data_IF_055119764679
#
_entry.id   IF_055119764679
#
_cell.length_a   1.000
_cell.length_b   1.000
_cell.length_c   1.000
_cell.angle_alpha   90.00
_cell.angle_beta   90.00
_cell.angle_gamma   90.00
#
_symmetry.space_group_name_H-M   'P 1'
#
loop_
_entity.id
_entity.type
_entity.pdbx_description
1 polymer ?
#
# COMPACT_ATOMS: atom_id res chain seq x y z
N UNK A 1 -5.61 9.00 -19.45
CA UNK A 1 -6.31 8.83 -17.58
C UNK A 1 -5.11 9.73 -16.92
N UNK A 2 -5.87 10.01 -15.64
CA UNK A 2 -4.48 10.85 -14.83
C UNK A 2 -3.32 9.92 -14.47
N UNK A 3 -2.24 10.15 -14.67
CA UNK A 3 -1.22 9.42 -14.00
C UNK A 3 -1.08 9.92 -12.54
N UNK A 4 -0.31 9.08 -11.43
CA UNK A 4 0.01 8.93 -10.12
C UNK A 4 0.48 10.85 -10.15
N UNK A 5 0.74 10.78 -8.47
CA UNK A 5 1.42 12.22 -7.94
C UNK A 5 2.49 11.98 -8.49
N UNK A 6 3.89 12.52 -9.12
CA UNK A 6 5.19 12.19 -9.12
C UNK A 6 5.52 13.02 -7.65
N UNK A 7 5.25 14.03 -7.48
CA UNK A 7 5.32 14.41 -5.92
C UNK A 7 5.67 13.92 -5.10
N UNK A 8 4.25 13.01 -4.87
CA UNK A 8 3.48 12.21 -3.39
C UNK A 8 5.07 11.37 -3.31
N UNK A 9 5.42 11.49 -1.76
CA UNK A 9 6.17 10.40 -1.43
C UNK A 9 5.52 9.01 -0.59
N UNK A 10 5.47 7.58 -1.57
CA UNK A 10 5.01 6.54 -0.79
C UNK A 10 5.64 6.06 0.29
N UNK A 11 5.16 5.68 1.29
CA UNK A 11 5.59 5.52 2.62
C UNK A 11 7.06 5.92 2.99
N UNK A 12 6.51 7.26 2.79
CA UNK A 12 7.71 8.51 3.31
C UNK A 12 8.42 7.99 4.67
N UNK A 13 7.29 7.93 5.75
CA UNK A 13 7.99 7.60 7.65
C UNK A 13 8.60 6.21 7.31
N UNK A 14 8.14 5.41 6.93
CA UNK A 14 8.83 4.13 6.78
C UNK A 14 10.24 3.89 6.37
N UNK A 15 10.69 4.72 5.12
CA UNK A 15 11.56 4.92 4.76
C UNK A 15 12.59 5.89 5.32
N UNK A 16 12.06 6.74 6.05
CA UNK A 16 12.91 7.61 7.03
C UNK A 16 12.97 7.27 8.36
N UNK A 17 12.97 5.80 8.65
CA UNK A 17 13.05 5.25 9.78
C UNK A 17 13.83 4.05 9.37
N UNK A 18 15.02 4.30 9.94
CA UNK A 18 16.35 3.02 10.05
C UNK A 18 15.22 1.31 10.74
N UNK A 19 14.42 1.29 11.71
CA UNK A 19 13.89 0.50 11.56
C UNK A 19 13.65 -0.51 10.49
N UNK A 20 12.58 -0.06 9.25
CA UNK A 20 12.43 -0.69 8.13
C UNK A 20 13.63 -1.07 6.91
N UNK A 21 13.97 -2.04 7.38
CA UNK A 21 14.83 -2.30 6.00
C UNK A 21 14.32 -1.64 4.64
N UNK A 22 15.13 -0.82 4.07
CA UNK A 22 14.82 0.04 2.95
C UNK A 22 13.92 -1.17 1.71
N UNK A 23 15.04 -2.57 1.53
CA UNK A 23 14.05 -3.10 0.45
C UNK A 23 13.11 -4.05 0.94
N UNK A 24 12.57 -4.29 2.19
CA UNK A 24 11.51 -4.64 2.22
C UNK A 24 10.18 -3.37 2.23
N UNK A 25 10.57 -2.41 2.67
CA UNK A 25 9.84 -1.12 2.34
C UNK A 25 9.30 -1.07 0.70
N UNK A 26 10.41 -1.38 0.23
CA UNK A 26 10.40 -1.79 -1.45
C UNK A 26 9.53 -2.95 -2.34
N UNK A 27 9.41 -3.67 -1.08
CA UNK A 27 8.50 -4.85 -1.55
C UNK A 27 7.00 -4.32 -1.08
N UNK A 28 6.77 -3.26 -0.27
CA UNK A 28 5.27 -3.27 0.08
C UNK A 28 5.15 -2.30 -1.36
N UNK A 29 6.08 -1.12 -1.58
CA UNK A 29 5.87 -0.35 -2.29
C UNK A 29 5.06 -0.96 -3.47
N UNK A 30 6.25 -2.36 -4.02
CA UNK A 30 5.18 -3.16 -5.59
C UNK A 30 4.12 -3.32 -5.61
N UNK A 31 3.94 -3.78 -4.15
CA UNK A 31 2.67 -4.15 -3.90
C UNK A 31 1.41 -3.16 -4.16
N UNK A 32 1.76 -2.24 -3.29
CA UNK A 32 0.52 -0.64 -3.53
C UNK A 32 0.85 -0.22 -5.48
N UNK A 33 1.89 -0.03 -5.85
CA UNK A 33 2.34 -0.01 -7.36
C UNK A 33 1.01 -0.83 -8.48
N UNK A 34 0.74 -2.08 -8.27
CA UNK A 34 -0.04 -2.84 -8.64
C UNK A 34 -1.18 -2.18 -8.41
N UNK A 35 -1.85 -1.76 -7.34
CA UNK A 35 -3.11 -0.73 -7.52
C UNK A 35 -2.83 0.37 -8.28
N UNK A 36 -1.78 1.25 -7.94
CA UNK A 36 -1.38 2.38 -8.88
C UNK A 36 -1.69 2.17 -10.53
N UNK A 37 -0.64 1.39 -10.91
CA UNK A 37 -1.39 0.85 -12.13
C UNK A 37 -2.57 0.47 -13.13
N UNK A 38 -3.37 0.08 -12.05
CA UNK A 38 -4.40 -0.16 -12.74
C UNK A 38 -5.09 1.12 -12.58
N UNK A 39 -5.24 1.90 -11.71
CA UNK A 39 -5.74 3.12 -11.34
C UNK A 39 -5.49 3.86 -12.63
N UNK A 40 -4.26 4.11 -13.26
CA UNK A 40 -3.28 4.84 -14.07
C UNK A 40 -4.39 4.32 -15.56
N UNK A 41 -4.60 2.64 -15.33
CA UNK A 41 -5.10 2.76 -16.39
C UNK A 41 -6.52 2.83 -16.92
N UNK A 42 -7.38 3.40 -15.82
CA UNK A 42 -8.66 4.33 -16.00
C UNK A 42 -9.38 3.45 -15.40
N UNK A 43 -8.85 2.15 -14.70
CA UNK A 43 -10.24 1.25 -13.60
C UNK A 43 -11.36 1.98 -12.91
N UNK A 44 -12.73 1.75 -12.94
CA UNK A 44 -13.44 2.61 -12.15
C UNK A 44 -14.74 1.57 -11.85
N UNK A 45 -14.36 0.46 -12.11
CA UNK A 45 -15.10 -0.65 -11.35
C UNK A 45 -14.76 -0.75 -9.97
N UNK A 46 -15.11 -0.48 -8.88
CA UNK A 46 -14.96 -0.93 -7.52
C UNK A 46 -14.56 -2.38 -6.96
N UNK A 47 -15.48 -3.18 -7.37
CA UNK A 47 -15.13 -4.42 -7.67
C UNK A 47 -13.95 -5.35 -8.16
N UNK A 48 -13.46 -4.81 -9.23
CA UNK A 48 -12.15 -4.93 -9.62
C UNK A 48 -10.86 -4.52 -8.78
N UNK A 49 -11.16 -2.53 -8.29
CA UNK A 49 -9.93 -2.28 -7.95
C UNK A 49 -9.81 -2.65 -6.31
N UNK A 50 -11.19 -3.06 -5.70
CA UNK A 50 -11.07 -4.04 -4.46
C UNK A 50 -10.53 -5.05 -4.30
N UNK A 51 -10.40 -6.13 -5.87
CA UNK A 51 -9.98 -7.11 -5.97
C UNK A 51 -8.43 -7.06 -5.92
N UNK A 52 -7.86 -6.09 -6.32
CA UNK A 52 -6.57 -5.74 -6.79
C UNK A 52 -5.80 -5.32 -5.09
N UNK A 53 -6.97 -4.33 -4.36
CA UNK A 53 -6.23 -3.85 -3.18
C UNK A 53 -6.18 -5.18 -2.37
N UNK A 54 -6.99 -6.14 -2.70
CA UNK A 54 -7.27 -7.60 -1.54
C UNK A 54 -6.08 -8.40 -1.78
N UNK A 55 -5.72 -8.21 -2.92
CA UNK A 55 -4.38 -8.98 -3.79
C UNK A 55 -3.07 -8.57 -2.80
N UNK A 56 -3.12 -6.85 -3.28
CA UNK A 56 -1.94 -6.37 -2.63
C UNK A 56 -1.67 -6.51 -1.43
N UNK A 57 -2.68 -6.18 -0.43
CA UNK A 57 -3.12 -6.51 1.20
C UNK A 57 -2.38 -7.77 1.02
N UNK A 58 -2.86 -9.16 0.59
CA UNK A 58 -1.92 -10.22 0.92
C UNK A 58 -0.97 -10.64 0.98
N UNK A 59 -0.83 -9.42 -0.58
CA UNK A 59 1.34 -9.32 -0.69
C UNK A 59 1.80 -8.89 0.60
N UNK A 60 1.22 -7.94 1.22
CA UNK A 60 2.20 -7.28 2.13
C UNK A 60 1.88 -8.33 3.58
N UNK A 61 0.54 -8.95 3.54
CA UNK A 61 0.69 -9.62 4.67
C UNK A 61 1.91 -10.93 4.76
N UNK A 62 2.03 -11.92 3.62
CA UNK A 62 3.33 -12.44 3.40
C UNK A 62 4.74 -12.24 3.87
N UNK A 63 4.68 -11.00 3.70
CA UNK A 63 5.85 -10.05 3.95
C UNK A 63 6.25 -9.65 5.68
N UNK A 64 5.50 -10.27 6.33
CA UNK A 64 5.68 -10.28 7.95
C UNK A 64 6.64 -10.98 8.44
N UNK A 65 6.66 -12.35 7.99
CA UNK A 65 7.80 -12.75 8.18
C UNK A 65 9.22 -12.60 7.76
N UNK A 66 9.45 -12.17 6.68
CA UNK A 66 10.97 -11.74 6.35
C UNK A 66 10.95 -10.24 6.99
N UNK A 67 10.26 -9.57 7.29
CA UNK A 67 10.26 -8.06 8.46
C UNK A 67 10.74 -9.01 9.74
N UNK A 68 10.50 -9.95 10.18
CA UNK A 68 10.89 -10.41 11.85
C UNK A 68 12.42 -11.45 11.36
N UNK A 69 12.23 -11.59 10.19
CA UNK A 69 13.66 -12.40 10.14
C UNK A 69 14.66 -11.27 9.56
N UNK A 70 14.39 -10.42 9.56
CA UNK A 70 15.91 -8.64 10.04
C UNK A 70 15.26 -7.87 10.93
N UNK A 71 15.02 -8.68 11.72
CA UNK A 71 14.65 -7.45 13.24
C UNK A 71 14.00 -6.54 13.06
N UNK A 72 12.52 -6.48 12.10
CA UNK A 72 12.00 -5.53 12.04
C UNK A 72 10.17 -6.26 11.63
N UNK A 73 9.12 -5.33 11.74
CA UNK A 73 8.14 -6.15 11.81
C UNK A 73 6.76 -4.97 11.29
N UNK A 74 5.90 -5.00 10.69
CA UNK A 74 4.82 -4.34 10.23
C UNK A 74 3.94 -3.77 11.62
N UNK A 75 4.46 -2.94 12.40
CA UNK A 75 3.86 -2.69 13.61
C UNK A 75 3.20 -1.16 13.05
N UNK A 76 2.80 -0.78 14.60
CA UNK A 76 1.54 0.42 14.27
C UNK A 76 2.15 1.82 13.78
N UNK A 77 3.64 2.29 13.15
CA UNK A 77 3.80 2.81 12.63
C UNK A 77 3.59 2.65 10.97
N UNK A 78 4.40 1.65 10.73
CA UNK A 78 3.63 0.50 9.57
C UNK A 78 2.61 0.62 8.86
N UNK A 79 1.55 -0.04 10.01
CA UNK A 79 0.51 0.43 9.30
C UNK A 79 -0.73 1.68 9.26
N UNK A 80 0.33 2.70 9.42
CA UNK A 80 -0.09 3.63 9.80
C UNK A 80 0.18 4.27 8.11
N UNK A 81 1.61 4.15 8.44
CA UNK A 81 2.21 4.42 6.89
C UNK A 81 1.07 4.01 5.61
N UNK A 82 1.09 2.57 5.41
CA UNK A 82 0.37 2.02 4.64
C UNK A 82 -0.99 2.20 4.89
N UNK A 83 -1.64 2.63 5.45
CA UNK A 83 -3.12 3.10 5.87
C UNK A 83 -3.16 4.73 4.69
N UNK A 84 -2.14 5.71 5.33
CA UNK A 84 -1.97 6.84 4.83
C UNK A 84 -2.17 7.19 3.32
N UNK A 85 -0.95 5.72 2.95
CA UNK A 85 -0.75 5.76 1.48
C UNK A 85 -1.69 5.12 0.52
N UNK A 86 -2.50 4.34 1.31
CA UNK A 86 -3.58 3.37 0.17
C UNK A 86 -4.81 5.02 0.25
N UNK A 87 -4.94 5.15 1.28
CA UNK A 87 -6.08 6.68 1.50
C UNK A 87 -5.49 7.82 0.63
N UNK A 88 -4.44 7.78 0.17
CA UNK A 88 -4.18 8.86 -0.50
C UNK A 88 -4.24 8.98 -1.99
N UNK A 89 -4.28 7.28 -2.47
CA UNK A 89 -4.05 6.81 -3.58
C UNK A 89 -5.38 6.64 -3.92
N UNK A 90 -6.40 6.02 -3.41
CA UNK A 90 -7.83 6.32 -3.60
C UNK A 90 -8.65 7.98 -3.73
N UNK A 91 -8.03 8.64 -3.30
CA UNK A 91 -8.50 10.10 -2.94
C UNK A 91 -7.79 10.94 -3.97
N UNK A 92 -6.66 10.00 -4.51
CA UNK A 92 -6.02 10.92 -5.87
C UNK A 92 -6.68 10.49 -7.01
N UNK A 93 -7.20 9.53 -7.31
CA UNK A 93 -7.93 9.00 -8.44
C UNK A 93 -9.08 9.15 -8.50
N UNK A 94 -9.82 9.48 -7.36
CA UNK A 94 -11.30 9.77 -6.85
C UNK A 94 -11.93 8.45 -7.60
N UNK A 95 -11.50 7.30 -6.47
CA UNK A 95 -12.11 5.85 -6.03
C UNK A 95 -13.02 6.17 -4.83
N UNK A 96 -14.41 5.39 -4.52
CA UNK A 96 -15.19 6.04 -3.67
C UNK A 96 -14.98 4.91 -2.60
N UNK A 97 -13.66 4.17 -2.56
CA UNK A 97 -13.81 3.35 -1.48
C UNK A 97 -13.28 3.78 0.00
N UNK A 98 -13.52 3.59 0.88
CA UNK A 98 -13.06 3.71 2.17
C UNK A 98 -12.06 3.26 2.79
N UNK A 99 -10.36 3.33 3.58
CA UNK A 99 -9.69 3.08 3.93
C UNK A 99 -9.55 1.86 4.29
N UNK A 100 -10.54 1.69 5.63
CA UNK A 100 -10.78 0.41 6.12
C UNK A 100 -11.39 -0.69 5.18
N UNK A 101 -12.02 -0.37 4.30
CA UNK A 101 -12.47 -1.62 2.74
C UNK A 101 -11.46 -1.62 2.51
N UNK A 102 -10.52 -0.62 2.06
CA UNK A 102 -9.51 -1.03 1.01
C UNK A 102 -8.22 -1.92 1.58
N UNK A 103 -8.21 -2.02 2.62
CA UNK A 103 -7.32 -2.38 3.82
C UNK A 103 -7.63 -3.68 4.22
N UNK A 104 -9.18 -4.23 4.20
CA UNK A 104 -9.74 -5.15 4.63
C UNK A 104 -9.82 -6.60 5.02
N UNK A 105 -8.44 -6.82 4.18
CA UNK A 105 -7.57 -7.93 4.22
C UNK A 105 -6.47 -8.26 5.57
N UNK A 106 -6.05 -7.25 6.06
CA UNK A 106 -4.94 -7.32 6.77
C UNK A 106 -4.43 -8.03 7.63
N UNK A 107 -3.66 -8.33 7.81
CA UNK A 107 -3.50 -9.22 9.53
C UNK A 107 -2.40 -8.59 10.19
N UNK A 108 -2.03 -7.89 9.86
CA UNK A 108 -0.89 -7.10 10.77
C UNK A 108 -2.06 -6.30 11.61
#
# INVERSE_FOLDING_TARGET
MKTFDPNYKLLDEMYQDDYYPAFLVDKVKDELQKVIDLLESGETDTEVIQETLDEAVSGINDLQEEFDEHDSEIETVARDCIGVTVDYILKWFGIPIDMEEAIRERDW
#
